data_IF_480135072889
#
_entry.id   IF_480135072889
#
_cell.length_a   1.000
_cell.length_b   1.000
_cell.length_c   1.000
_cell.angle_alpha   90.00
_cell.angle_beta   90.00
_cell.angle_gamma   90.00
#
_symmetry.space_group_name_H-M   'P 1'
#
loop_
_entity.id
_entity.type
_entity.pdbx_description
1 polymer ?
#
# COMPACT_ATOMS: atom_id res chain seq x y z
N UNK A 1 23.44 -13.33 -19.85
CA UNK A 1 24.98 -12.26 -19.40
C UNK A 1 25.39 -11.72 -17.88
N UNK A 2 26.40 -11.68 -17.14
CA UNK A 2 26.36 -10.78 -16.05
C UNK A 2 26.51 -9.47 -16.05
N UNK A 3 25.77 -8.45 -15.23
CA UNK A 3 25.42 -7.51 -15.48
C UNK A 3 26.73 -7.13 -14.41
N UNK A 4 27.98 -5.73 -15.03
CA UNK A 4 28.80 -5.11 -14.42
C UNK A 4 27.85 -3.93 -13.74
N UNK A 5 28.03 -4.10 -12.39
CA UNK A 5 27.24 -3.26 -11.62
C UNK A 5 28.73 -2.17 -10.84
N UNK A 6 29.48 -1.94 -11.19
CA UNK A 6 31.00 -1.42 -10.50
C UNK A 6 30.22 0.17 -10.50
N UNK A 7 29.78 0.79 -11.61
CA UNK A 7 29.54 2.54 -11.68
C UNK A 7 28.30 2.98 -11.29
N UNK A 8 27.72 2.03 -10.85
CA UNK A 8 26.51 1.88 -10.69
C UNK A 8 26.45 2.59 -8.87
N UNK A 9 27.70 1.30 -8.39
CA UNK A 9 27.83 1.03 -7.10
C UNK A 9 28.81 2.24 -6.67
N UNK A 10 29.79 2.83 -7.20
CA UNK A 10 30.48 3.94 -7.23
C UNK A 10 29.76 5.29 -7.34
N UNK A 11 28.30 5.06 -7.79
CA UNK A 11 27.60 6.34 -7.77
C UNK A 11 26.70 6.31 -6.67
N UNK A 12 26.91 5.27 -6.16
CA UNK A 12 25.47 5.28 -4.54
C UNK A 12 27.03 5.53 -3.34
N UNK A 13 28.00 5.04 -3.65
CA UNK A 13 28.75 5.54 -2.53
C UNK A 13 28.87 7.02 -2.76
N UNK A 14 28.95 7.64 -3.63
CA UNK A 14 29.60 9.41 -4.08
C UNK A 14 28.37 9.62 -3.24
N UNK A 15 27.33 9.52 -3.89
CA UNK A 15 25.80 10.32 -3.19
C UNK A 15 25.69 10.01 -1.85
N UNK A 16 26.28 8.92 -1.20
CA UNK A 16 26.17 8.52 0.45
C UNK A 16 24.74 7.74 0.05
N UNK A 17 24.03 7.03 -0.86
CA UNK A 17 22.60 6.66 -0.43
C UNK A 17 22.70 5.31 0.14
N UNK A 18 21.85 5.56 1.63
CA UNK A 18 21.66 4.30 2.16
C UNK A 18 21.06 2.95 1.15
N UNK A 19 22.43 1.90 1.10
CA UNK A 19 21.70 1.33 0.51
C UNK A 19 22.53 -0.52 0.84
N UNK A 20 21.95 -1.65 1.01
CA UNK A 20 22.24 -2.64 2.05
C UNK A 20 22.47 -3.59 0.93
N UNK A 21 21.53 -4.13 -0.32
CA UNK A 21 21.65 -5.14 -1.23
C UNK A 21 21.22 -4.60 -2.80
N UNK A 22 21.92 -4.69 -3.34
CA UNK A 22 21.23 -4.82 -4.45
C UNK A 22 21.99 -6.25 -5.57
N UNK A 23 20.46 -6.68 -5.84
CA UNK A 23 19.94 -7.57 -6.69
C UNK A 23 19.04 -7.25 -8.11
N UNK A 24 19.88 -7.57 -9.18
CA UNK A 24 19.11 -7.77 -10.04
C UNK A 24 18.77 -8.47 -11.12
N UNK A 25 17.79 -8.66 -11.17
CA UNK A 25 16.70 -10.24 -11.96
C UNK A 25 16.54 -9.63 -13.62
N UNK A 26 16.41 -10.80 -14.46
CA UNK A 26 15.86 -10.65 -16.11
C UNK A 26 15.65 -11.98 -16.21
N UNK A 27 14.19 -12.27 -16.65
CA UNK A 27 13.79 -13.72 -17.42
C UNK A 27 14.52 -14.57 -16.01
N UNK A 28 13.96 -14.25 -14.35
CA UNK A 28 13.98 -15.20 -13.59
C UNK A 28 15.38 -15.94 -13.59
N UNK A 29 16.49 -15.06 -14.24
CA UNK A 29 17.99 -15.12 -13.59
C UNK A 29 18.01 -14.11 -12.69
N UNK A 30 19.27 -14.25 -12.16
CA UNK A 30 20.07 -13.26 -11.33
C UNK A 30 21.01 -13.01 -12.23
N UNK A 31 21.48 -11.82 -12.68
CA UNK A 31 22.25 -11.02 -13.71
C UNK A 31 23.52 -10.29 -12.84
N UNK A 32 23.22 -9.79 -11.72
CA UNK A 32 23.99 -8.81 -11.32
C UNK A 32 23.53 -9.28 -9.53
N UNK A 33 24.53 -8.96 -8.65
CA UNK A 33 24.47 -8.53 -7.13
C UNK A 33 25.50 -7.85 -6.74
N UNK A 34 25.31 -7.04 -5.82
CA UNK A 34 25.86 -6.59 -4.93
C UNK A 34 25.45 -6.31 -3.45
N UNK A 35 26.51 -6.82 -2.45
CA UNK A 35 26.20 -6.47 -0.90
C UNK A 35 26.85 -5.47 -0.43
N UNK A 36 26.82 -4.38 -0.16
CA UNK A 36 27.55 -3.39 0.48
C UNK A 36 27.55 -4.14 2.90
N UNK A 37 26.54 -4.59 2.81
CA UNK A 37 26.66 -5.53 4.00
C UNK A 37 26.48 -6.80 4.07
N UNK A 38 27.29 -7.46 4.98
CA UNK A 38 27.39 -8.80 4.49
C UNK A 38 26.40 -9.53 5.68
N UNK A 39 25.90 -9.01 6.54
CA UNK A 39 25.11 -9.72 7.71
C UNK A 39 23.79 -9.91 6.62
N UNK A 40 23.06 -11.28 7.23
CA UNK A 40 21.41 -11.66 6.70
C UNK A 40 20.22 -11.13 7.13
N UNK A 41 20.52 -9.54 7.96
CA UNK A 41 19.38 -9.44 8.95
C UNK A 41 18.40 -8.85 7.99
N UNK A 42 17.19 -8.92 8.75
CA UNK A 42 15.82 -8.78 8.31
C UNK A 42 15.58 -6.93 8.30
N UNK A 43 15.55 -6.44 7.38
CA UNK A 43 15.04 -5.18 7.51
C UNK A 43 13.61 -4.22 6.93
N UNK A 44 13.46 -3.61 7.32
CA UNK A 44 11.83 -3.25 7.18
C UNK A 44 11.97 -2.44 5.97
N UNK A 45 10.78 -3.60 4.87
CA UNK A 45 10.83 -2.81 3.68
C UNK A 45 10.20 -2.02 3.55
N UNK A 46 9.11 -1.45 4.80
CA UNK A 46 8.45 -0.12 4.35
C UNK A 46 6.82 -0.35 2.98
N UNK A 47 6.77 0.59 2.26
CA UNK A 47 5.68 0.29 1.34
C UNK A 47 6.05 -0.88 0.36
N UNK A 48 6.72 -1.53 -0.21
CA UNK A 48 7.26 -2.64 -1.01
C UNK A 48 6.34 -3.33 0.02
N UNK A 49 5.97 -3.35 0.80
CA UNK A 49 5.07 -4.93 1.29
C UNK A 49 3.88 -4.65 1.00
N UNK A 50 3.42 -3.27 -0.01
CA UNK A 50 1.88 -3.12 -0.60
C UNK A 50 2.59 -4.07 -2.38
N UNK A 51 3.06 -3.99 -2.62
CA UNK A 51 3.75 -5.13 -3.50
C UNK A 51 3.24 -6.40 -3.38
N UNK A 52 3.45 -7.08 -2.04
CA UNK A 52 2.83 -7.93 -1.75
C UNK A 52 1.29 -8.54 -1.08
N UNK A 53 0.71 -7.35 -0.65
CA UNK A 53 -0.47 -7.21 -0.75
C UNK A 53 -1.16 -7.23 -1.72
N UNK A 54 -0.80 -6.57 -3.08
CA UNK A 54 -1.34 -6.37 -4.39
C UNK A 54 -1.20 -8.07 -5.07
N UNK A 55 0.09 -9.01 -4.44
CA UNK A 55 -0.27 -9.77 -5.00
C UNK A 55 -1.21 -10.63 -4.42
N UNK A 56 -1.30 -11.04 -3.28
CA UNK A 56 -2.31 -11.77 -2.69
C UNK A 56 -3.57 -11.86 -2.67
N UNK A 57 -3.82 -10.02 -3.37
CA UNK A 57 -5.48 -10.15 -4.05
C UNK A 57 -5.52 -10.32 -5.41
N UNK A 58 -4.54 -10.48 -5.96
CA UNK A 58 -4.32 -11.30 -7.24
C UNK A 58 -4.54 -12.97 -6.84
N UNK A 59 -4.12 -13.58 -6.22
CA UNK A 59 -4.56 -14.81 -6.22
C UNK A 59 -5.61 -15.18 -5.30
N UNK A 60 -6.26 -14.37 -4.54
CA UNK A 60 -7.47 -14.63 -4.23
C UNK A 60 -8.46 -14.28 -5.54
N UNK A 61 -8.27 -13.48 -6.20
CA UNK A 61 -9.41 -13.08 -7.30
C UNK A 61 -8.98 -14.44 -8.67
N UNK A 62 -7.92 -14.63 -8.56
CA UNK A 62 -7.81 -15.80 -9.49
C UNK A 62 -8.59 -17.15 -8.96
N UNK A 63 -8.80 -17.28 -7.35
CA UNK A 63 -9.19 -18.42 -6.86
C UNK A 63 -10.97 -18.40 -6.82
N UNK A 64 -11.23 -17.24 -7.11
CA UNK A 64 -12.72 -16.62 -7.18
C UNK A 64 -13.05 -16.54 -5.75
N UNK A 65 -12.17 -16.02 -4.61
CA UNK A 65 -12.56 -15.45 -3.65
C UNK A 65 -12.94 -13.98 -3.21
N UNK A 66 -12.10 -13.06 -4.21
CA UNK A 66 -12.76 -12.09 -4.20
C UNK A 66 -12.67 -11.62 -5.33
N UNK A 67 -13.61 -10.29 -6.33
CA UNK A 67 -13.18 -9.38 -7.37
C UNK A 67 -13.22 -8.51 -6.92
N UNK A 68 -11.91 -7.65 -8.07
CA UNK A 68 -12.01 -6.48 -7.96
C UNK A 68 -12.79 -5.51 -8.41
N UNK A 69 -14.01 -5.36 -8.37
CA UNK A 69 -15.36 -4.64 -8.91
C UNK A 69 -16.12 -4.54 -7.12
N UNK A 70 -15.88 -5.68 -6.21
CA UNK A 70 -16.24 -5.47 -5.52
C UNK A 70 -16.06 -4.10 -4.41
N UNK A 71 -17.12 -3.69 -3.49
CA UNK A 71 -16.90 -2.32 -2.81
C UNK A 71 -16.80 -3.06 -1.19
N UNK A 72 -15.38 -2.73 -0.86
CA UNK A 72 -15.17 -2.63 0.51
C UNK A 72 -16.82 -1.68 1.48
N UNK A 73 -16.89 -1.00 1.01
CA UNK A 73 -18.56 -0.11 1.60
C UNK A 73 -19.47 -1.28 2.04
N UNK A 74 -19.72 -2.33 1.20
CA UNK A 74 -21.12 -3.75 1.43
C UNK A 74 -20.41 -4.63 2.42
N UNK A 75 -19.24 -5.23 2.19
CA UNK A 75 -18.36 -5.50 3.05
C UNK A 75 -18.70 -5.47 4.54
N UNK A 76 -17.84 -3.98 4.64
CA UNK A 76 -17.73 -3.51 6.06
C UNK A 76 -19.05 -2.85 6.26
N UNK A 77 -19.90 -2.98 6.49
CA UNK A 77 -21.57 -2.11 6.75
C UNK A 77 -21.46 -1.58 7.64
N UNK A 78 -21.02 -2.47 9.15
CA UNK A 78 -21.14 -1.83 10.39
C UNK A 78 -19.85 -1.13 11.07
N UNK A 79 -19.03 -1.15 9.45
CA UNK A 79 -18.15 0.20 9.96
C UNK A 79 -18.22 1.52 9.99
N UNK A 80 -18.96 1.72 8.79
CA UNK A 80 -19.41 2.57 8.19
C UNK A 80 -19.66 4.24 9.11
N UNK A 81 -19.84 4.90 8.58
CA UNK A 81 -20.20 6.78 9.17
C UNK A 81 -21.41 6.23 9.12
N UNK A 82 -22.40 6.77 9.73
CA UNK A 82 -23.73 7.03 9.88
C UNK A 82 -24.35 7.61 8.62
N UNK A 83 -23.66 8.78 8.10
CA UNK A 83 -24.14 9.20 6.74
C UNK A 83 -22.92 9.20 5.60
N UNK A 84 -22.91 7.84 5.05
CA UNK A 84 -21.69 7.63 4.25
C UNK A 84 -21.79 8.58 2.99
N UNK A 85 -20.78 9.26 2.31
CA UNK A 85 -20.80 9.66 0.79
C UNK A 85 -21.28 8.60 0.14
N UNK A 86 -21.66 9.20 -0.91
CA UNK A 86 -21.78 8.46 -2.48
C UNK A 86 -20.66 7.82 -3.05
N UNK A 87 -19.64 8.86 -2.93
CA UNK A 87 -17.77 8.11 -3.35
C UNK A 87 -17.57 7.43 -2.58
N UNK A 88 -17.76 7.50 -1.49
CA UNK A 88 -17.45 5.94 0.12
C UNK A 88 -18.29 5.28 -0.51
N UNK A 89 -19.57 5.01 -1.08
CA UNK A 89 -20.34 4.05 -1.22
C UNK A 89 -19.44 2.66 -2.85
N UNK A 90 -18.88 3.72 -3.79
CA UNK A 90 -18.66 3.18 -4.64
C UNK A 90 -16.96 3.03 -4.80
N UNK A 91 -16.24 3.21 -3.69
CA UNK A 91 -15.06 2.96 -4.14
C UNK A 91 -15.29 1.24 -4.65
N UNK A 92 -14.10 0.74 -5.16
CA UNK A 92 -13.77 -0.70 -5.68
C UNK A 92 -12.45 -1.07 -4.92
N UNK A 93 -12.40 -2.76 -4.83
CA UNK A 93 -11.18 -2.91 -4.36
C UNK A 93 -10.25 -2.55 -5.42
N UNK A 94 -10.43 -2.73 -6.73
CA UNK A 94 -9.56 -2.14 -8.00
C UNK A 94 -9.23 -0.78 -7.87
N UNK A 95 -10.31 0.12 -7.60
CA UNK A 95 -10.10 1.41 -6.87
C UNK A 95 -8.90 1.51 -5.86
N UNK A 96 -8.70 1.25 -4.85
CA UNK A 96 -7.81 0.83 -3.65
C UNK A 96 -6.45 -0.08 -4.62
N UNK A 97 -6.08 -0.45 -4.83
CA UNK A 97 -5.07 -0.95 -5.31
C UNK A 97 -4.60 -0.34 -6.44
N UNK A 98 -5.03 0.96 -7.19
CA UNK A 98 -5.05 2.04 -8.31
C UNK A 98 -4.25 3.73 -7.46
N UNK A 99 -4.81 3.13 -6.51
CA UNK A 99 -4.50 4.68 -5.09
C UNK A 99 -5.53 5.46 -5.84
N UNK A 100 -6.67 5.36 -5.92
CA UNK A 100 -7.45 5.86 -6.75
C UNK A 100 -9.36 5.80 -6.22
N UNK A 101 -9.07 6.12 -4.50
CA UNK A 101 -10.10 5.63 -4.14
C UNK A 101 -10.78 6.86 -3.64
N UNK A 102 -10.69 8.19 -4.05
CA UNK A 102 -10.81 9.44 -4.17
C UNK A 102 -10.84 10.65 -2.63
N UNK A 103 -9.69 10.17 -2.30
CA UNK A 103 -9.12 11.26 -1.16
C UNK A 103 -8.03 11.78 -1.77
N UNK A 104 -8.13 13.25 -1.05
CA UNK A 104 -7.45 14.39 -1.57
C UNK A 104 -5.98 14.06 -0.25
N UNK A 105 -6.09 13.59 0.61
CA UNK A 105 -4.73 13.52 1.75
C UNK A 105 -4.25 12.00 2.09
N UNK A 106 -3.05 11.54 2.49
CA UNK A 106 -2.82 10.43 2.77
C UNK A 106 -3.34 9.44 3.91
N UNK A 107 -4.46 8.92 3.89
CA UNK A 107 -5.07 7.93 4.88
C UNK A 107 -4.40 7.00 5.50
N UNK A 108 -4.08 7.00 6.81
CA UNK A 108 -3.68 6.06 7.37
C UNK A 108 -1.94 6.31 7.59
N UNK A 109 -1.54 7.84 7.49
CA UNK A 109 0.28 7.90 7.35
C UNK A 109 0.10 7.79 9.08
N UNK A 110 1.53 7.35 9.32
CA UNK A 110 1.91 7.39 10.45
C UNK A 110 1.49 8.92 11.52
N UNK A 111 2.20 9.26 11.75
CA UNK A 111 1.96 10.68 12.28
C UNK A 111 1.65 12.06 11.66
N UNK A 112 -0.04 12.04 11.90
CA UNK A 112 -0.23 13.44 10.93
C UNK A 112 -0.15 14.82 11.54
N UNK A 113 0.18 14.62 12.72
CA UNK A 113 -0.18 16.45 13.13
C UNK A 113 -1.41 17.18 12.90
N UNK A 114 -2.04 16.49 11.91
CA UNK A 114 -3.58 17.29 12.06
C UNK A 114 -4.33 16.64 12.94
N UNK A 115 -5.33 17.48 13.85
CA UNK A 115 -6.22 16.94 14.96
C UNK A 115 -7.85 16.69 14.18
N UNK A 116 -7.90 17.18 12.60
CA UNK A 116 -8.80 16.77 11.61
C UNK A 116 -8.44 15.40 11.79
N UNK A 117 -7.31 14.76 11.11
CA UNK A 117 -7.04 13.96 10.26
C UNK A 117 -5.70 13.54 10.91
N UNK A 118 -5.84 12.73 12.41
CA UNK A 118 -5.04 12.05 13.05
C UNK A 118 -4.52 11.16 12.11
N UNK A 119 -3.06 10.66 12.24
CA UNK A 119 -2.50 9.82 11.80
C UNK A 119 -2.60 8.17 12.40
N UNK A 120 -2.17 7.51 12.05
CA UNK A 120 -2.40 5.89 12.60
C UNK A 120 -1.74 5.97 14.12
N UNK A 121 -0.62 6.24 14.17
CA UNK A 121 -0.06 6.38 15.56
C UNK A 121 -0.43 7.12 16.33
N UNK A 122 -1.51 8.10 15.91
CA UNK A 122 -2.40 8.92 16.94
C UNK A 122 -3.45 8.61 17.53
N UNK A 123 -4.20 7.19 17.09
CA UNK A 123 -5.66 7.03 16.93
C UNK A 123 -5.60 6.45 18.40
N UNK A 124 -6.61 6.80 18.95
CA UNK A 124 -7.28 6.06 20.28
C UNK A 124 -8.20 5.17 19.54
N UNK A 125 -8.68 4.94 18.97
CA UNK A 125 -9.38 3.71 18.49
C UNK A 125 -9.08 2.81 17.92
N UNK A 126 -9.03 1.11 18.48
CA UNK A 126 -8.27 -0.11 17.88
C UNK A 126 -9.12 -0.32 16.58
N UNK A 127 -9.79 0.52 16.09
CA UNK A 127 -10.85 -0.13 14.69
C UNK A 127 -10.40 0.81 13.69
N UNK A 128 -9.08 0.61 13.08
CA UNK A 128 -8.86 1.38 12.42
C UNK A 128 -9.65 0.99 10.75
N UNK A 129 -10.55 -0.18 10.78
CA UNK A 129 -11.06 -0.21 9.66
C UNK A 129 -12.51 0.98 9.77
N UNK A 130 -12.90 1.48 10.28
CA UNK A 130 -14.24 2.15 10.98
C UNK A 130 -13.33 3.73 10.70
N UNK A 131 -12.11 3.87 11.06
CA UNK A 131 -11.53 5.15 11.18
C UNK A 131 -11.59 5.29 9.60
N UNK A 132 -10.39 4.63 8.93
CA UNK A 132 -10.23 4.35 7.36
C UNK A 132 -11.39 4.92 6.51
N UNK A 133 -12.75 4.43 7.06
CA UNK A 133 -13.88 4.48 6.18
C UNK A 133 -14.65 6.00 6.61
N UNK A 134 -14.18 6.22 7.81
CA UNK A 134 -15.00 7.96 8.24
C UNK A 134 -14.43 9.44 7.46
N UNK A 135 -13.11 8.58 6.60
CA UNK A 135 -12.73 10.14 6.23
C UNK A 135 -13.08 10.13 4.49
N UNK A 136 -13.68 11.62 4.80
CA UNK A 136 -14.26 12.50 3.31
C UNK A 136 -13.45 11.71 2.23
N UNK A 137 -14.43 11.23 1.30
CA UNK A 137 -14.23 10.94 -0.31
C UNK A 137 -14.54 11.85 -1.70
N UNK A 138 -13.96 13.35 -1.33
CA UNK A 138 -14.17 14.47 -2.26
C UNK A 138 -14.40 14.11 -3.72
N UNK A 139 -13.23 13.09 -4.73
CA UNK A 139 -13.28 12.78 -5.36
C UNK A 139 -14.07 11.38 -6.11
N UNK A 140 -15.03 11.02 -7.36
CA UNK A 140 -15.47 10.28 -7.51
C UNK A 140 -14.26 8.89 -7.61
N UNK A 141 -14.55 8.06 -7.13
CA UNK A 141 -13.24 6.56 -7.24
C UNK A 141 -12.91 6.40 -8.58
N UNK A 142 -11.54 6.20 -9.48
CA UNK A 142 -11.09 6.34 -10.32
C UNK A 142 -10.84 7.12 -11.34
N UNK A 143 -11.01 8.36 -10.51
CA UNK A 143 -11.06 9.65 -11.52
C UNK A 143 -9.50 10.65 -10.59
N UNK A 144 -9.44 10.34 -9.19
CA UNK A 144 -8.66 11.28 -9.02
C UNK A 144 -7.15 10.32 -8.32
N UNK A 145 -5.99 10.27 -8.01
CA UNK A 145 -4.40 9.46 -7.75
C UNK A 145 -3.90 9.93 -6.18
N UNK A 146 -4.41 9.55 -5.79
CA UNK A 146 -3.65 10.10 -3.91
C UNK A 146 -2.82 8.72 -3.37
N UNK A 147 -1.65 8.71 -3.64
CA UNK A 147 -0.79 7.77 -2.55
C UNK A 147 -1.59 8.18 -1.08
N UNK A 148 -1.67 6.67 -0.40
CA UNK A 148 -2.53 6.54 0.91
C UNK A 148 -2.25 5.16 1.12
N UNK A 149 -2.31 4.74 2.29
CA UNK A 149 -2.29 3.57 3.07
C UNK A 149 -3.71 2.52 3.22
N UNK A 150 -4.78 3.31 3.25
CA UNK A 150 -6.29 3.11 3.02
C UNK A 150 -6.38 1.91 2.08
N UNK A 151 -6.11 1.73 0.66
CA UNK A 151 -6.36 0.61 -0.09
C UNK A 151 -5.54 -0.41 0.15
N UNK A 152 -4.07 -0.45 0.60
CA UNK A 152 -3.68 -1.59 1.46
C UNK A 152 -3.74 -2.27 2.27
N UNK A 153 -4.35 -1.38 3.29
CA UNK A 153 -4.60 -1.68 4.54
C UNK A 153 -5.73 -2.45 4.44
N UNK A 154 -6.74 -1.67 3.51
CA UNK A 154 -8.13 -2.63 3.84
C UNK A 154 -8.48 -3.74 2.59
N UNK A 155 -7.52 -3.61 1.79
CA UNK A 155 -7.34 -5.53 1.25
C UNK A 155 -6.44 -6.03 1.67
N UNK A 156 -5.42 -5.68 3.24
CA UNK A 156 -4.94 -6.92 3.69
C UNK A 156 -6.00 -7.41 4.68
N UNK A 157 -7.17 -6.57 5.33
CA UNK A 157 -8.07 -6.61 5.89
C UNK A 157 -8.98 -7.86 5.22
N UNK A 158 -9.54 -7.40 4.03
CA UNK A 158 -10.21 -8.36 3.33
C UNK A 158 -9.44 -9.71 2.70
N UNK A 159 -8.15 -9.88 2.77
CA UNK A 159 -7.46 -11.67 2.41
C UNK A 159 -7.16 -12.08 3.61
N UNK A 160 -7.48 -11.27 5.27
CA UNK A 160 -6.94 -12.31 6.39
C UNK A 160 -8.63 -13.09 6.87
N UNK A 161 -9.49 -12.38 6.53
CA UNK A 161 -11.31 -13.43 6.86
C UNK A 161 -11.57 -13.78 5.79
#
# INVERSE_FOLDING_TARGET
MKLNLQDYVQEILHKKIETYHIVVRQHDEEVGRFDFRKDNRRDNIHSVSKSFVSLAVGMAVQEGILNLDEKPAEIFRDKLPENPSENLMRITIRDMLMMAAGHDYFVLQGYSGDPKYPGRDELKDPDWVRYALSFPVPYVPGTYWKYSNFGPYLCSVLIQD
#
